data_IF_558215274216
#
_entry.id   IF_558215274216
#
_cell.length_a   1.000
_cell.length_b   1.000
_cell.length_c   1.000
_cell.angle_alpha   90.00
_cell.angle_beta   90.00
_cell.angle_gamma   90.00
#
_symmetry.space_group_name_H-M   'P 1'
#
loop_
_entity.id
_entity.type
_entity.pdbx_description
1 polymer ?
#
# COMPACT_ATOMS: atom_id res chain seq x y z
N UNK A 1 -7.11 -5.98 -34.15
CA UNK A 1 -8.43 -6.89 -33.14
C UNK A 1 -7.89 -7.94 -33.97
N UNK A 2 -6.97 -8.44 -34.73
CA UNK A 2 -7.18 -9.41 -35.59
C UNK A 2 -6.19 -10.77 -35.54
N UNK A 3 -4.80 -10.39 -34.77
CA UNK A 3 -3.65 -11.14 -34.68
C UNK A 3 -4.51 -12.44 -33.35
N UNK A 4 -5.03 -12.18 -32.60
CA UNK A 4 -5.50 -13.08 -31.65
C UNK A 4 -6.62 -13.97 -32.49
N UNK A 5 -7.23 -13.36 -33.19
CA UNK A 5 -8.05 -14.45 -33.71
C UNK A 5 -7.62 -15.00 -34.69
N UNK A 6 -6.66 -14.66 -36.00
CA UNK A 6 -5.73 -15.66 -36.39
C UNK A 6 -5.00 -16.67 -35.39
N UNK A 7 -4.57 -16.45 -33.91
CA UNK A 7 -3.80 -17.01 -33.70
C UNK A 7 -4.97 -18.31 -32.94
N UNK A 8 -5.96 -17.79 -32.38
CA UNK A 8 -6.86 -18.86 -31.85
C UNK A 8 -7.73 -19.67 -33.10
N UNK A 9 -8.01 -19.46 -34.00
CA UNK A 9 -7.98 -20.40 -35.16
C UNK A 9 -6.66 -21.57 -35.14
N UNK A 10 -5.64 -21.49 -34.88
CA UNK A 10 -4.06 -22.20 -35.15
C UNK A 10 -3.85 -22.90 -34.06
N UNK A 11 -4.36 -22.31 -32.79
CA UNK A 11 -3.98 -23.51 -31.48
C UNK A 11 -5.38 -23.96 -30.87
N UNK A 12 -5.00 -25.47 -30.75
CA UNK A 12 -5.92 -26.04 -30.11
C UNK A 12 -6.18 -26.37 -28.87
N UNK A 13 -5.32 -25.36 -28.12
CA UNK A 13 -5.32 -25.07 -26.76
C UNK A 13 -6.88 -24.60 -26.13
N UNK A 14 -7.08 -25.03 -24.75
CA UNK A 14 -8.73 -24.76 -24.21
C UNK A 14 -8.53 -22.75 -23.86
N UNK A 15 -9.18 -21.88 -24.31
CA UNK A 15 -9.18 -20.22 -23.87
C UNK A 15 -8.62 -20.36 -22.41
N UNK A 16 -9.06 -20.96 -21.48
CA UNK A 16 -8.37 -20.54 -20.06
C UNK A 16 -6.61 -20.40 -20.60
N UNK A 17 -6.35 -21.80 -20.92
CA UNK A 17 -4.57 -22.01 -21.14
C UNK A 17 -4.03 -21.12 -22.05
N UNK A 18 -4.56 -20.67 -22.79
CA UNK A 18 -4.15 -19.05 -23.97
C UNK A 18 -3.86 -18.03 -23.23
N UNK A 19 -5.07 -17.57 -22.42
CA UNK A 19 -5.06 -16.92 -21.23
C UNK A 19 -3.63 -16.53 -20.46
N UNK A 20 -3.70 -17.62 -19.76
CA UNK A 20 -2.21 -17.97 -18.59
C UNK A 20 -1.34 -18.01 -19.29
N UNK A 21 -0.86 -18.35 -20.79
CA UNK A 21 -0.16 -18.48 -21.79
C UNK A 21 0.57 -16.72 -22.04
N UNK A 22 -0.36 -16.40 -22.41
CA UNK A 22 -0.60 -14.75 -22.97
C UNK A 22 0.16 -14.06 -21.69
N UNK A 23 -0.44 -14.36 -20.47
CA UNK A 23 -0.35 -13.78 -19.39
C UNK A 23 1.07 -13.38 -18.98
N UNK A 24 1.61 -15.17 -19.00
CA UNK A 24 2.95 -15.17 -18.44
C UNK A 24 4.30 -14.88 -19.39
N UNK A 25 3.75 -15.12 -21.06
CA UNK A 25 4.47 -14.42 -21.94
C UNK A 25 4.92 -12.87 -21.55
N UNK A 26 3.99 -12.10 -21.39
CA UNK A 26 3.89 -10.53 -21.26
C UNK A 26 4.30 -10.19 -20.00
N UNK A 27 4.20 -10.86 -19.03
CA UNK A 27 4.62 -11.31 -17.45
C UNK A 27 5.95 -11.49 -17.43
N UNK A 28 6.67 -11.65 -18.40
CA UNK A 28 8.62 -12.12 -18.37
C UNK A 28 8.66 -10.93 -19.06
N UNK A 29 8.04 -10.31 -19.50
CA UNK A 29 8.50 -9.05 -20.42
C UNK A 29 9.64 -8.13 -19.52
N UNK A 30 10.73 -7.84 -19.54
CA UNK A 30 11.95 -6.82 -18.99
C UNK A 30 11.27 -5.67 -19.20
N UNK A 31 10.26 -5.42 -20.24
CA UNK A 31 10.23 -3.93 -20.69
C UNK A 31 8.64 -3.47 -19.52
N UNK A 32 7.80 -4.71 -18.97
CA UNK A 32 7.30 -4.80 -18.15
C UNK A 32 7.23 -3.94 -16.68
N UNK A 33 8.45 -5.28 -15.98
CA UNK A 33 9.49 -5.06 -15.26
C UNK A 33 9.67 -3.29 -14.52
N UNK A 34 9.81 -2.95 -15.82
CA UNK A 34 10.54 -1.43 -15.59
C UNK A 34 9.20 -0.36 -15.81
N UNK A 35 8.28 -0.69 -15.88
CA UNK A 35 7.12 0.12 -15.74
C UNK A 35 6.75 0.06 -14.23
N UNK A 36 6.84 -1.10 -13.34
CA UNK A 36 6.55 -1.55 -12.19
C UNK A 36 7.84 -0.49 -11.07
N UNK A 37 7.02 0.12 -9.83
CA UNK A 37 7.49 0.64 -9.23
C UNK A 37 8.71 -0.19 -8.23
N UNK A 38 9.82 0.12 -7.56
CA UNK A 38 11.12 -0.57 -7.03
C UNK A 38 9.98 -0.76 -6.17
N UNK A 39 10.32 -2.14 -4.73
CA UNK A 39 9.94 -2.19 -3.81
C UNK A 39 10.35 -1.25 -2.79
N UNK A 40 11.79 -0.56 -3.08
CA UNK A 40 12.39 0.11 -2.28
C UNK A 40 11.16 1.70 -2.42
N UNK A 41 10.80 1.76 -3.95
CA UNK A 41 10.06 3.14 -3.71
C UNK A 41 8.89 3.16 -3.11
N UNK A 42 8.00 1.71 -3.16
CA UNK A 42 7.15 1.09 -2.47
C UNK A 42 7.08 1.60 -0.92
N UNK A 43 7.68 1.05 -0.84
CA UNK A 43 7.65 1.19 0.79
C UNK A 43 8.22 2.24 1.50
N UNK A 44 9.24 3.27 0.88
CA UNK A 44 9.08 4.47 0.82
C UNK A 44 7.79 5.68 1.33
N UNK A 45 7.39 5.46 0.05
CA UNK A 45 5.74 6.37 -0.20
C UNK A 45 4.69 5.82 0.53
N UNK A 46 4.96 3.91 1.44
CA UNK A 46 4.01 3.50 2.59
C UNK A 46 4.19 4.74 3.88
N UNK A 47 5.77 4.30 4.32
CA UNK A 47 5.92 5.10 5.49
C UNK A 47 5.66 6.47 5.67
N UNK A 48 6.03 7.09 4.73
CA UNK A 48 5.39 8.40 4.16
C UNK A 48 3.99 8.88 4.16
N UNK A 49 3.28 7.98 4.11
CA UNK A 49 1.53 7.91 4.00
C UNK A 49 1.14 8.20 5.54
N UNK A 50 1.87 6.72 5.87
CA UNK A 50 2.04 6.30 7.43
C UNK A 50 2.49 7.79 8.22
N UNK A 51 3.44 8.21 8.34
CA UNK A 51 4.17 9.21 9.16
C UNK A 51 3.13 10.50 9.17
N UNK A 52 2.30 10.97 8.15
CA UNK A 52 1.92 12.10 8.25
C UNK A 52 0.33 11.64 8.64
N UNK A 53 -0.48 10.17 8.65
CA UNK A 53 -1.37 10.06 9.29
C UNK A 53 -1.22 9.68 10.88
N UNK A 54 -0.01 9.69 11.32
CA UNK A 54 0.38 8.83 12.43
C UNK A 54 1.63 9.87 13.34
N UNK A 55 1.32 11.40 13.74
CA UNK A 55 2.13 12.03 14.09
C UNK A 55 3.06 11.28 15.11
N UNK A 56 4.36 11.32 15.41
CA UNK A 56 5.03 10.53 16.63
C UNK A 56 4.12 10.72 17.61
N UNK A 57 4.02 9.99 18.77
CA UNK A 57 4.15 10.37 20.05
C UNK A 57 4.37 11.20 20.70
N UNK A 58 3.76 12.31 21.47
CA UNK A 58 4.85 13.58 21.26
C UNK A 58 5.80 13.27 23.20
N UNK A 59 7.01 12.60 22.38
CA UNK A 59 7.80 12.10 23.14
C UNK A 59 8.55 12.53 24.63
N UNK A 60 8.17 13.97 25.17
CA UNK A 60 8.22 14.44 26.26
C UNK A 60 7.11 14.56 27.17
N UNK A 61 7.21 13.80 28.31
CA UNK A 61 6.01 14.02 29.12
C UNK A 61 5.62 15.43 29.43
N UNK A 62 6.46 16.29 29.43
CA UNK A 62 6.04 17.96 29.49
C UNK A 62 4.68 18.19 29.03
N UNK A 63 4.39 17.66 27.50
CA UNK A 63 4.03 17.85 26.37
C UNK A 63 2.23 17.00 27.06
N UNK A 64 2.54 15.63 27.70
CA UNK A 64 1.32 15.64 28.25
C UNK A 64 0.83 15.86 29.50
N UNK A 65 1.45 16.80 30.46
CA UNK A 65 1.20 17.02 31.56
C UNK A 65 -0.41 17.71 31.48
N UNK A 66 -0.99 17.19 32.04
CA UNK A 66 -2.72 17.88 32.59
C UNK A 66 -2.73 18.65 32.47
N UNK A 67 -3.55 20.10 31.45
CA UNK A 67 -3.43 20.81 31.91
C UNK A 67 -4.46 21.32 33.21
N UNK A 68 -4.12 22.03 34.33
CA UNK A 68 -4.63 22.31 35.58
C UNK A 68 -6.12 22.74 35.41
N UNK A 69 -6.86 22.47 34.32
CA UNK A 69 -8.40 22.77 34.96
C UNK A 69 -8.90 21.24 34.91
N UNK A 70 -7.91 20.46 34.21
CA UNK A 70 -8.75 18.96 33.97
C UNK A 70 -7.77 18.02 35.44
N UNK A 71 -7.22 19.09 36.57
CA UNK A 71 -6.96 17.97 37.34
C UNK A 71 -7.71 18.10 38.40
N UNK A 72 -9.29 18.27 38.18
CA UNK A 72 -10.33 18.38 39.09
C UNK A 72 -11.44 17.45 38.85
N UNK A 73 -11.64 16.58 39.38
CA UNK A 73 -12.62 15.45 39.37
C UNK A 73 -14.21 16.30 39.31
N UNK A 74 -15.04 15.68 38.81
CA UNK A 74 -16.38 15.88 39.19
C UNK A 74 -16.75 16.07 40.64
N UNK A 75 -16.36 15.13 41.30
CA UNK A 75 -16.39 15.49 42.61
C UNK A 75 -15.34 16.22 43.45
N UNK A 76 -14.59 17.46 42.51
CA UNK A 76 -13.67 18.73 43.42
C UNK A 76 -12.71 18.19 44.41
N UNK A 77 -12.02 16.39 43.58
CA UNK A 77 -10.96 15.93 44.22
C UNK A 77 -10.03 16.49 42.86
N UNK A 78 -8.22 17.09 43.34
CA UNK A 78 -7.29 17.15 42.65
C UNK A 78 -6.68 15.34 42.32
N UNK A 79 -6.33 15.51 40.95
CA UNK A 79 -5.71 14.04 40.62
C UNK A 79 -4.05 13.87 40.95
N UNK A 80 -4.00 14.47 42.12
CA UNK A 80 -2.53 13.86 43.17
C UNK A 80 -2.76 14.47 44.33
#
# INVERSE_FOLDING_TARGET
MNTLKRRARKETKPVPQIYSEAYRSTSTSLEAAGQFPTCKKVKVAMYRSQAKRFPPLLATRQQMEIPVQWRVTKSGRTLL
#
